data_IF_607404824567
#
_entry.id   IF_607404824567
#
_cell.length_a   1.000
_cell.length_b   1.000
_cell.length_c   1.000
_cell.angle_alpha   90.00
_cell.angle_beta   90.00
_cell.angle_gamma   90.00
#
_symmetry.space_group_name_H-M   'P 1'
#
loop_
_entity.id
_entity.type
_entity.pdbx_description
1 polymer ?
#
# COMPACT_ATOMS: atom_id res chain seq x y z
N UNK A 1 3.17 -15.76 -6.25
CA UNK A 1 2.99 -13.89 -5.75
C UNK A 1 4.08 -13.15 -6.30
N UNK A 2 4.13 -12.83 -6.80
CA UNK A 2 5.80 -11.79 -7.21
C UNK A 2 5.49 -10.08 -7.23
N UNK A 3 4.80 -9.32 -6.68
CA UNK A 3 4.21 -8.05 -6.87
C UNK A 3 5.28 -7.19 -6.16
N UNK A 4 5.76 -7.94 -5.02
CA UNK A 4 6.65 -6.17 -3.97
C UNK A 4 7.98 -7.04 -4.36
N UNK A 5 7.84 -8.31 -4.58
CA UNK A 5 9.65 -8.48 -5.17
C UNK A 5 10.02 -7.91 -7.05
N UNK A 6 8.93 -7.74 -7.74
CA UNK A 6 8.56 -6.85 -8.51
C UNK A 6 9.16 -5.28 -8.41
N UNK A 7 8.68 -4.88 -7.59
CA UNK A 7 8.47 -3.57 -7.10
C UNK A 7 10.06 -3.36 -6.79
N UNK A 8 10.43 -4.17 -5.84
CA UNK A 8 11.77 -4.21 -5.21
C UNK A 8 13.00 -3.80 -6.56
N UNK A 9 12.85 -5.00 -7.44
CA UNK A 9 13.88 -5.22 -8.36
C UNK A 9 13.48 -3.48 -9.58
N UNK A 10 12.21 -3.05 -9.74
CA UNK A 10 11.79 -1.76 -10.37
C UNK A 10 12.76 -0.51 -9.77
N UNK A 11 12.60 -0.31 -8.52
CA UNK A 11 13.12 0.18 -7.68
C UNK A 11 15.01 0.44 -7.73
N UNK A 12 15.24 -0.52 -7.76
CA UNK A 12 16.39 -0.86 -7.67
C UNK A 12 17.04 -0.72 -9.01
N UNK A 13 16.35 -0.83 -9.91
CA UNK A 13 16.60 -0.75 -11.35
C UNK A 13 16.73 1.12 -11.81
N UNK A 14 15.56 1.59 -11.15
CA UNK A 14 15.59 2.73 -11.35
C UNK A 14 16.42 3.56 -10.36
N UNK A 15 17.11 3.12 -9.47
CA UNK A 15 18.07 4.05 -8.40
C UNK A 15 19.26 3.82 -9.31
N UNK A 16 19.50 2.93 -9.90
CA UNK A 16 20.77 2.47 -10.81
C UNK A 16 21.33 3.22 -11.85
N UNK A 17 19.96 3.16 -12.86
CA UNK A 17 20.07 4.53 -13.84
C UNK A 17 19.91 5.81 -13.49
N UNK A 18 18.94 6.46 -12.73
CA UNK A 18 18.91 7.66 -12.57
C UNK A 18 20.67 8.09 -11.55
N UNK A 19 21.11 7.29 -11.19
CA UNK A 19 22.65 7.47 -10.80
C UNK A 19 23.42 7.32 -11.72
N UNK A 20 23.32 6.34 -12.46
CA UNK A 20 24.32 6.29 -13.87
C UNK A 20 23.95 7.77 -14.41
N UNK A 21 23.23 8.04 -15.20
CA UNK A 21 22.67 9.16 -15.92
C UNK A 21 23.51 10.83 -15.21
N UNK A 22 23.25 11.15 -13.84
CA UNK A 22 23.55 11.84 -13.18
C UNK A 22 25.10 11.99 -13.43
N UNK A 23 26.25 10.99 -12.87
CA UNK A 23 27.19 10.66 -12.94
C UNK A 23 27.90 11.33 -14.40
N UNK A 24 27.23 10.67 -15.67
CA UNK A 24 26.92 10.80 -16.68
C UNK A 24 27.09 12.44 -16.91
N UNK A 25 26.47 12.85 -16.60
CA UNK A 25 26.20 14.32 -17.01
C UNK A 25 27.00 14.91 -16.23
N UNK A 26 27.61 14.71 -14.73
CA UNK A 26 28.69 15.72 -14.50
C UNK A 26 30.08 14.94 -14.97
N UNK A 27 30.33 14.72 -15.29
CA UNK A 27 31.45 14.06 -16.27
C UNK A 27 31.35 14.66 -17.60
N UNK A 28 30.49 14.98 -18.03
CA UNK A 28 30.38 15.46 -19.87
C UNK A 28 30.36 16.87 -19.73
N UNK A 29 29.34 17.82 -18.87
CA UNK A 29 29.36 18.98 -18.66
C UNK A 29 30.13 19.54 -17.49
N UNK A 30 30.12 18.93 -16.63
CA UNK A 30 31.57 19.64 -15.48
C UNK A 30 30.33 20.18 -14.66
N UNK A 31 28.95 19.92 -14.27
CA UNK A 31 28.44 20.39 -13.74
C UNK A 31 27.35 19.64 -13.18
N UNK A 32 26.33 19.97 -12.19
CA UNK A 32 25.70 19.30 -11.66
C UNK A 32 24.22 19.10 -12.45
N UNK A 33 23.38 18.02 -12.42
CA UNK A 33 22.05 18.00 -13.39
C UNK A 33 21.05 18.56 -12.03
N UNK A 34 20.36 19.52 -12.92
CA UNK A 34 19.71 20.30 -11.75
C UNK A 34 18.37 20.44 -12.30
N UNK A 35 17.55 20.49 -11.54
CA UNK A 35 15.77 20.64 -12.03
C UNK A 35 15.32 21.92 -11.38
N UNK A 36 14.89 22.88 -11.71
CA UNK A 36 14.51 23.98 -10.91
C UNK A 36 15.62 24.92 -9.92
N UNK A 37 16.76 24.63 -10.33
CA UNK A 37 17.82 25.02 -9.41
C UNK A 37 18.35 24.14 -8.48
N UNK A 38 17.45 23.09 -8.31
CA UNK A 38 18.06 21.78 -7.47
C UNK A 38 19.04 20.84 -7.83
N UNK A 39 19.88 20.06 -7.25
CA UNK A 39 20.34 19.09 -7.89
C UNK A 39 19.50 17.71 -7.84
N UNK A 40 19.26 17.27 -8.80
CA UNK A 40 18.74 15.90 -8.56
C UNK A 40 19.68 14.81 -8.46
N UNK A 41 19.33 14.15 -7.19
CA UNK A 41 19.44 12.77 -6.36
C UNK A 41 18.47 12.11 -6.27
N UNK A 42 18.75 10.49 -5.82
CA UNK A 42 17.83 9.79 -5.75
C UNK A 42 16.98 10.04 -3.95
N UNK A 43 16.39 10.35 -4.14
CA UNK A 43 15.36 10.83 -2.81
C UNK A 43 14.30 10.34 -2.98
N UNK A 44 13.82 9.10 -3.28
CA UNK A 44 12.82 8.64 -2.83
C UNK A 44 12.30 8.26 -1.60
N UNK A 45 11.61 8.25 -0.54
CA UNK A 45 10.78 7.96 0.56
C UNK A 45 9.92 7.10 0.31
N UNK A 46 9.74 6.39 1.67
CA UNK A 46 8.31 5.51 1.87
C UNK A 46 7.31 5.87 2.68
N UNK A 47 6.35 6.04 2.60
CA UNK A 47 5.72 6.56 3.28
C UNK A 47 4.59 5.63 4.12
N UNK A 48 4.94 4.10 3.70
CA UNK A 48 4.39 2.63 4.26
C UNK A 48 3.62 2.04 3.44
N UNK A 49 2.83 0.97 3.98
CA UNK A 49 1.81 0.11 3.33
C UNK A 49 0.67 -0.17 3.86
N UNK A 50 -0.35 -0.61 3.37
CA UNK A 50 -1.76 -0.75 4.04
C UNK A 50 -1.88 -2.34 3.84
N UNK A 51 -2.78 -3.03 4.78
CA UNK A 51 -2.67 -4.63 4.56
C UNK A 51 -4.21 -4.99 4.33
N UNK A 52 -4.53 -5.37 2.92
CA UNK A 52 -6.04 -5.70 2.89
C UNK A 52 -6.00 -7.14 3.66
N UNK A 53 -7.09 -7.23 4.39
CA UNK A 53 -7.74 -8.55 5.35
C UNK A 53 -8.54 -9.54 3.79
N UNK A 54 -7.99 -10.61 3.86
CA UNK A 54 -8.77 -11.32 3.39
C UNK A 54 -8.96 -12.68 4.39
N UNK A 55 -10.71 -12.58 3.85
CA UNK A 55 -11.56 -13.84 4.50
C UNK A 55 -10.95 -15.33 3.77
N UNK A 56 -10.58 -16.36 4.68
CA UNK A 56 -10.00 -17.30 4.58
C UNK A 56 -12.04 -17.73 4.59
N UNK A 57 -12.39 -18.41 3.73
CA UNK A 57 -13.41 -19.62 3.13
C UNK A 57 -13.13 -20.81 4.11
N UNK A 58 -13.37 -21.48 4.97
CA UNK A 58 -13.46 -22.54 5.59
C UNK A 58 -14.70 -23.33 4.93
N UNK A 59 -14.61 -24.06 3.73
CA UNK A 59 -15.16 -24.83 3.44
C UNK A 59 -14.50 -26.41 3.59
N UNK A 60 -15.83 -27.04 3.88
CA UNK A 60 -15.93 -28.41 4.52
C UNK A 60 -14.62 -29.27 5.38
N UNK A 61 -14.42 -28.44 6.22
CA UNK A 61 -13.35 -28.78 7.17
C UNK A 61 -11.77 -29.14 6.69
N UNK A 62 -11.67 -29.37 5.36
CA UNK A 62 -10.16 -29.49 4.79
C UNK A 62 -8.92 -28.15 5.19
N UNK A 63 -7.83 -28.82 5.86
CA UNK A 63 -6.81 -28.08 6.46
C UNK A 63 -5.88 -27.71 5.45
N UNK A 64 -6.29 -28.65 4.52
CA UNK A 64 -4.89 -28.08 2.91
C UNK A 64 -5.15 -26.54 2.02
N UNK A 65 -6.31 -25.80 2.46
CA UNK A 65 -6.77 -24.92 1.52
C UNK A 65 -6.09 -23.56 2.45
N UNK A 66 -5.80 -24.04 3.84
CA UNK A 66 -5.66 -22.98 4.76
C UNK A 66 -3.79 -23.18 4.77
N UNK A 67 -3.23 -24.04 4.57
CA UNK A 67 -1.52 -23.87 4.75
C UNK A 67 -0.99 -23.35 3.26
N UNK A 68 -1.47 -23.29 2.24
CA UNK A 68 -1.01 -23.17 1.03
C UNK A 68 -1.66 -21.57 1.27
N UNK A 69 -2.51 -20.89 1.78
CA UNK A 69 -2.98 -19.86 1.94
C UNK A 69 -2.24 -19.18 2.81
N UNK A 70 -1.63 -19.59 4.01
CA UNK A 70 -0.81 -19.19 5.43
C UNK A 70 0.61 -19.16 4.96
N UNK A 71 1.13 -19.93 3.91
CA UNK A 71 2.56 -19.73 3.03
C UNK A 71 2.59 -18.46 1.88
N UNK A 72 1.47 -17.85 1.53
CA UNK A 72 1.20 -16.61 1.11
C UNK A 72 1.48 -15.69 1.45
N UNK A 73 0.80 -15.06 3.04
CA UNK A 73 0.45 -14.70 3.67
C UNK A 73 1.98 -14.42 4.54
N UNK A 74 2.67 -15.62 4.53
CA UNK A 74 3.91 -15.68 5.16
C UNK A 74 5.28 -14.61 4.18
N UNK A 75 4.99 -15.44 2.95
CA UNK A 75 5.76 -14.75 2.01
C UNK A 75 5.51 -13.50 1.65
N UNK A 76 4.57 -12.92 1.62
CA UNK A 76 3.94 -11.55 1.63
C UNK A 76 4.86 -10.05 2.59
N UNK A 77 4.79 -11.26 3.82
CA UNK A 77 5.16 -10.68 4.94
C UNK A 77 7.06 -10.12 4.88
N UNK A 78 7.36 -11.53 4.27
CA UNK A 78 9.09 -11.41 4.32
C UNK A 78 9.49 -10.22 2.50
N UNK A 79 8.53 -10.42 1.82
CA UNK A 79 8.83 -9.50 0.84
C UNK A 79 8.57 -8.12 1.26
N UNK A 80 8.00 -7.68 1.95
CA UNK A 80 7.76 -6.67 2.60
C UNK A 80 8.86 -5.70 3.36
N UNK A 81 9.71 -6.78 4.51
CA UNK A 81 10.58 -6.79 5.14
C UNK A 81 11.71 -6.27 4.10
N UNK A 82 11.61 -6.88 2.90
CA UNK A 82 13.07 -6.56 1.99
C UNK A 82 12.45 -5.16 1.28
N UNK A 83 11.11 -4.93 1.63
CA UNK A 83 10.97 -3.54 1.07
C UNK A 83 11.14 -2.41 2.00
N UNK A 84 10.74 -2.74 3.13
CA UNK A 84 10.85 -1.71 3.99
C UNK A 84 12.90 -1.32 4.29
N UNK A 85 13.32 -2.71 4.21
CA UNK A 85 14.88 -2.60 4.27
C UNK A 85 15.23 -1.91 3.25
N UNK A 86 14.90 -1.29 2.08
CA UNK A 86 15.36 -1.13 0.83
C UNK A 86 15.43 0.90 1.44
N UNK A 87 14.93 1.32 1.70
CA UNK A 87 14.08 2.39 2.41
C UNK A 87 14.82 2.94 3.89
N UNK A 88 15.51 1.77 4.71
CA UNK A 88 16.23 1.85 5.92
C UNK A 88 14.84 2.15 6.68
N UNK A 89 13.36 1.52 6.46
CA UNK A 89 12.62 1.49 7.35
C UNK A 89 12.24 0.43 7.78
N UNK A 90 11.56 0.29 9.30
CA UNK A 90 10.86 -0.66 10.22
C UNK A 90 9.60 -0.75 9.63
N UNK A 91 9.12 -2.19 9.51
CA UNK A 91 7.75 -2.01 8.80
C UNK A 91 7.03 -1.93 10.17
N UNK A 92 7.32 -2.28 11.33
CA UNK A 92 6.57 -1.75 12.38
C UNK A 92 6.04 0.10 12.27
N UNK A 93 7.27 0.93 12.03
CA UNK A 93 6.98 2.22 11.77
C UNK A 93 6.24 2.47 10.35
N UNK A 94 5.87 1.98 9.39
CA UNK A 94 5.83 2.00 8.40
C UNK A 94 4.35 1.11 7.51
N UNK A 95 3.91 0.79 8.65
CA UNK A 95 2.64 0.02 8.86
C UNK A 95 1.26 1.18 8.83
N UNK A 96 0.92 1.43 7.95
CA UNK A 96 -0.83 2.42 7.94
C UNK A 96 -1.65 1.96 8.72
N UNK A 97 -1.72 0.40 8.38
CA UNK A 97 -2.76 -0.24 9.03
C UNK A 97 -3.46 -1.25 7.99
N UNK A 98 -4.60 -2.17 8.83
CA UNK A 98 -5.27 -3.13 7.41
C UNK A 98 -7.11 -2.94 7.33
N UNK A 99 -7.40 -2.84 6.02
CA UNK A 99 -8.68 -2.91 5.71
C UNK A 99 -8.89 -3.91 5.38
N UNK A 100 -10.48 -4.27 6.43
CA UNK A 100 -11.11 -5.43 6.62
C UNK A 100 -11.53 -5.70 4.81
N UNK A 101 -12.63 -6.97 4.52
CA UNK A 101 -13.47 -7.26 3.38
C UNK A 101 -14.38 -6.31 3.74
N UNK A 102 -14.71 -6.09 2.80
CA UNK A 102 -15.73 -4.41 2.47
C UNK A 102 -16.58 -4.76 1.80
N UNK A 103 -16.98 -6.81 1.88
CA UNK A 103 -17.72 -7.48 0.77
C UNK A 103 -18.68 -6.77 0.59
N UNK A 104 -19.98 -5.84 1.29
CA UNK A 104 -21.08 -6.00 0.97
C UNK A 104 -20.68 -4.18 0.37
N UNK A 105 -20.47 -3.11 0.76
CA UNK A 105 -20.28 -1.94 1.05
C UNK A 105 -19.72 -1.16 -0.41
N UNK A 106 -18.55 -2.14 -0.71
CA UNK A 106 -17.90 -1.73 -1.60
C UNK A 106 -18.41 -2.05 -2.81
N UNK A 107 -19.43 -2.89 -3.26
CA UNK A 107 -20.44 -2.95 -4.70
C UNK A 107 -21.60 -1.99 -4.30
N UNK A 108 -21.97 -1.76 -3.17
CA UNK A 108 -23.35 -0.71 -3.14
C UNK A 108 -22.61 0.62 -3.51
N UNK A 109 -21.58 0.87 -3.08
CA UNK A 109 -21.03 2.29 -3.65
C UNK A 109 -20.72 2.70 -4.63
N UNK A 110 -20.34 1.59 -5.88
CA UNK A 110 -20.09 1.63 -6.90
C UNK A 110 -21.75 1.61 -7.39
N UNK A 111 -22.51 1.07 -7.42
CA UNK A 111 -23.60 0.59 -7.96
C UNK A 111 -24.43 2.15 -7.55
N UNK A 112 -24.31 2.70 -6.57
CA UNK A 112 -25.10 3.93 -6.40
C UNK A 112 -24.24 5.35 -6.65
N UNK A 113 -23.11 5.11 -7.46
CA UNK A 113 -22.08 5.80 -7.63
C UNK A 113 -21.82 7.16 -6.40
N UNK A 114 -21.67 6.68 -5.19
CA UNK A 114 -21.78 7.42 -4.07
C UNK A 114 -20.19 6.75 -3.24
N UNK A 115 -19.79 8.15 -2.45
CA UNK A 115 -18.24 7.28 -1.66
C UNK A 115 -19.08 6.49 -0.08
N UNK A 116 -18.10 5.22 0.04
CA UNK A 116 -18.65 4.42 0.93
C UNK A 116 -18.91 5.20 2.34
N UNK A 117 -18.90 6.32 2.33
CA UNK A 117 -19.36 7.10 3.79
C UNK A 117 -20.24 7.46 3.61
N UNK A 118 -20.92 8.12 2.19
CA UNK A 118 -21.83 8.74 2.17
C UNK A 118 -23.20 7.57 1.57
N UNK A 119 -22.31 6.30 1.85
CA UNK A 119 -24.05 5.16 1.14
C UNK A 119 -24.90 5.88 2.48
N UNK A 120 -26.10 5.74 2.28
CA UNK A 120 -27.11 6.02 3.42
C UNK A 120 -28.41 4.88 2.61
N UNK A 121 -29.61 5.06 3.53
CA UNK A 121 -31.32 4.20 3.15
C UNK A 121 -31.54 4.54 1.27
N UNK A 122 -31.08 5.69 1.21
CA UNK A 122 -31.47 6.46 -0.44
C UNK A 122 -30.51 5.24 -1.42
N UNK A 123 -29.91 4.73 -1.36
CA UNK A 123 -28.40 4.04 -1.41
C UNK A 123 -28.54 2.52 -1.52
N UNK A 124 -29.41 2.27 -0.71
CA UNK A 124 -30.00 1.06 -0.37
C UNK A 124 -29.29 0.25 0.97
N UNK A 125 -28.48 1.37 1.56
CA UNK A 125 -27.75 0.43 2.96
C UNK A 125 -28.96 0.03 3.78
N UNK A 126 -29.20 -0.91 4.36
CA UNK A 126 -30.00 -1.68 4.71
C UNK A 126 -29.02 -2.66 5.94
N UNK A 127 -29.95 -2.85 7.60
CA UNK A 127 -29.52 -3.32 8.47
C UNK A 127 -28.05 -3.18 8.88
N UNK A 128 -27.58 -3.83 9.01
CA UNK A 128 -26.11 -4.12 9.48
C UNK A 128 -24.66 -3.32 8.66
N UNK A 129 -25.32 -2.74 7.20
CA UNK A 129 -24.83 -2.61 6.39
C UNK A 129 -24.24 -1.39 6.74
N UNK A 130 -25.32 0.00 7.95
CA UNK A 130 -24.75 0.94 8.14
C UNK A 130 -23.76 0.76 9.00
N UNK A 131 -23.30 -0.54 10.00
CA UNK A 131 -22.66 -0.34 10.85
C UNK A 131 -21.35 -0.54 10.15
N UNK A 132 -21.28 -1.36 8.75
CA UNK A 132 -19.92 -1.87 7.79
C UNK A 132 -19.43 -0.19 6.69
N UNK A 133 -20.21 0.57 6.64
CA UNK A 133 -20.16 2.09 6.39
C UNK A 133 -19.13 2.50 7.16
N UNK A 134 -19.90 2.81 8.72
CA UNK A 134 -19.14 3.61 9.45
C UNK A 134 -17.73 3.02 10.02
N UNK A 135 -17.63 1.69 10.44
CA UNK A 135 -16.59 0.98 10.56
C UNK A 135 -15.46 1.11 9.45
N UNK A 136 -15.98 1.24 8.24
CA UNK A 136 -15.10 1.49 6.48
C UNK A 136 -14.45 2.78 6.87
N UNK A 137 -15.38 4.03 7.46
CA UNK A 137 -15.02 5.66 7.63
C UNK A 137 -14.14 5.17 8.77
N UNK A 138 -14.04 4.46 9.64
CA UNK A 138 -13.14 4.02 10.91
C UNK A 138 -11.74 4.03 10.30
N UNK A 139 -11.56 2.67 9.85
CA UNK A 139 -10.26 2.90 8.91
C UNK A 139 -9.68 3.60 8.08
N UNK A 140 -10.28 3.92 7.12
CA UNK A 140 -9.47 4.98 6.15
C UNK A 140 -8.92 6.10 6.84
N UNK A 141 -10.11 6.87 7.83
CA UNK A 141 -9.79 8.00 8.37
C UNK A 141 -8.00 7.69 9.32
N UNK A 142 -8.06 6.19 10.26
CA UNK A 142 -7.11 6.31 10.95
C UNK A 142 -5.60 5.74 10.36
N UNK A 143 -5.81 5.22 8.23
CA UNK A 143 -5.10 5.29 7.56
C UNK A 143 -4.47 6.41 6.62
N UNK A 144 -5.79 7.14 7.30
CA UNK A 144 -4.96 8.37 6.09
C UNK A 144 -4.06 9.24 7.40
N UNK A 145 -4.39 9.33 8.81
CA UNK A 145 -4.19 9.98 9.85
C UNK A 145 -2.65 9.49 9.94
N UNK A 146 -2.42 7.98 9.66
CA UNK A 146 -1.03 7.32 10.11
C UNK A 146 -0.16 8.13 8.35
N UNK A 147 -0.60 7.93 7.32
CA UNK A 147 -0.22 8.35 6.18
C UNK A 147 0.89 10.24 6.34
N UNK A 148 -0.44 10.58 6.88
CA UNK A 148 -0.30 12.30 6.86
C UNK A 148 0.83 12.70 8.17
N UNK A 149 1.15 11.66 9.19
CA UNK A 149 2.04 12.17 9.98
C UNK A 149 3.55 11.28 9.23
N UNK A 150 3.31 10.44 8.06
CA UNK A 150 4.49 10.40 7.89
C UNK A 150 5.27 10.89 7.07
N UNK A 151 4.17 11.65 5.61
CA UNK A 151 4.43 12.60 4.60
C UNK A 151 4.64 14.20 5.10
N UNK A 152 4.44 14.26 6.53
CA UNK A 152 4.66 15.93 7.23
C UNK A 152 6.10 15.51 7.89
N UNK A 153 6.64 14.18 7.84
CA UNK A 153 7.98 14.33 8.71
C UNK A 153 9.04 15.03 7.40
#
# INVERSE_FOLDING_TARGET
>A
MMAVENIIKSLKSWKAALGDSIEKHMTQEGEYFEIQGQKVEWNLGFCGFVVQQYKAKSSGGQRQAVAAFERIIQKQKQELEVLCGFFNESSSDVDLGEIPTLSSVVPLSQQAHAPIFELASKDGVVGSQYTRVSEAATFFHRISENLLQRVDQ
#
